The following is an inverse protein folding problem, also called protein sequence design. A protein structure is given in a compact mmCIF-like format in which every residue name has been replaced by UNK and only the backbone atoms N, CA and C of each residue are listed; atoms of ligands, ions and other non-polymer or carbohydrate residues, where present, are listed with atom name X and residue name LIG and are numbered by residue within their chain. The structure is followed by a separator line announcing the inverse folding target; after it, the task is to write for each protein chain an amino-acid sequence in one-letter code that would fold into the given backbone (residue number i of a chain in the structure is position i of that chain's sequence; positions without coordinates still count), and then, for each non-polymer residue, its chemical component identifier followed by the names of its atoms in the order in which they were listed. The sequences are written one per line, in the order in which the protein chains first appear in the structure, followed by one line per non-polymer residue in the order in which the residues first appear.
data_IF_111393483427
#
_entry.id   IF_111393483427
#
_cell.length_a   1.000
_cell.length_b   1.000
_cell.length_c   1.000
_cell.angle_alpha   90.00
_cell.angle_beta   90.00
_cell.angle_gamma   90.00
#
_symmetry.space_group_name_H-M   'P 1'
#
loop_
_entity.id
_entity.type
_entity.pdbx_description
1 polymer ?
#
# COMPACT_ATOMS: atom_id res chain seq x y z
N UNK A 1 -19.91 4.40 19.70
CA UNK A 1 -20.62 5.80 19.45
C UNK A 1 -19.78 7.48 19.80
N UNK A 2 -19.08 7.25 18.15
CA UNK A 2 -18.87 8.82 18.29
C UNK A 2 -19.06 9.21 16.72
N UNK A 3 -20.22 9.55 16.68
CA UNK A 3 -21.08 10.50 15.67
C UNK A 3 -20.30 11.50 14.65
N UNK A 4 -19.87 10.92 13.77
CA UNK A 4 -19.07 12.05 13.15
C UNK A 4 -20.33 12.43 11.60
N UNK A 5 -20.82 13.90 12.33
CA UNK A 5 -21.97 14.68 11.28
C UNK A 5 -20.93 15.08 10.30
N UNK A 6 -21.61 14.98 9.33
CA UNK A 6 -21.88 15.11 7.62
C UNK A 6 -21.83 16.66 7.76
N UNK A 7 -21.60 17.61 7.23
CA UNK A 7 -21.82 18.82 6.85
C UNK A 7 -22.23 18.73 5.31
N UNK A 8 -23.01 18.39 4.60
CA UNK A 8 -23.66 18.45 3.30
C UNK A 8 -23.96 19.87 2.97
N UNK A 9 -22.88 20.51 2.05
CA UNK A 9 -22.92 22.11 1.66
C UNK A 9 -23.37 21.64 0.38
N UNK A 10 -24.39 21.93 0.17
CA UNK A 10 -24.48 22.07 -1.75
C UNK A 10 -24.56 23.32 -2.16
N UNK A 11 -23.66 23.02 -2.93
CA UNK A 11 -23.62 24.59 -4.35
C UNK A 11 -23.65 24.29 -5.55
N UNK A 12 -24.96 24.36 -6.09
CA UNK A 12 -25.11 24.11 -7.70
C UNK A 12 -24.52 26.02 -8.27
N UNK A 13 -23.71 25.82 -8.67
CA UNK A 13 -23.33 26.69 -9.96
C UNK A 13 -23.46 26.30 -11.43
N UNK A 14 -24.67 26.85 -12.50
CA UNK A 14 -24.48 25.87 -13.89
C UNK A 14 -23.75 27.35 -14.79
N UNK A 15 -23.04 26.91 -15.74
CA UNK A 15 -22.67 27.21 -16.70
C UNK A 15 -21.51 28.68 -16.82
N UNK A 16 -20.38 29.12 -17.91
CA UNK A 16 -20.81 28.56 -19.21
C UNK A 16 -19.56 27.97 -20.10
N UNK A 17 -19.74 27.52 -21.22
CA UNK A 17 -18.65 27.46 -21.89
C UNK A 17 -18.37 28.97 -22.55
N UNK A 18 -17.13 29.24 -22.96
CA UNK A 18 -16.98 29.86 -23.81
C UNK A 18 -14.96 29.57 -24.69
N UNK A 19 -15.21 29.78 -25.75
CA UNK A 19 -14.25 29.42 -26.49
C UNK A 19 -13.30 30.73 -27.37
N UNK A 20 -12.14 30.74 -27.18
CA UNK A 20 -11.46 31.87 -28.31
C UNK A 20 -10.22 31.94 -27.39
N UNK A 21 -8.89 31.53 -27.97
CA UNK A 21 -7.92 31.98 -28.89
C UNK A 21 -6.75 32.01 -28.20
N UNK A 22 -5.61 31.37 -27.73
CA UNK A 22 -4.12 31.29 -27.90
C UNK A 22 -3.72 33.06 -27.75
N UNK A 23 -2.66 32.67 -26.34
CA UNK A 23 -1.53 32.75 -26.51
C UNK A 23 -0.43 33.06 -25.49
N UNK A 24 0.53 32.16 -25.53
CA UNK A 24 1.65 31.62 -25.46
C UNK A 24 2.19 31.65 -23.77
N UNK A 25 2.02 31.08 -23.32
CA UNK A 25 3.01 30.94 -21.93
C UNK A 25 3.03 29.56 -21.23
N UNK A 26 3.74 28.29 -21.73
CA UNK A 26 4.03 27.89 -21.32
C UNK A 26 5.66 27.27 -20.50
N UNK A 27 5.32 28.20 -19.27
CA UNK A 27 6.89 28.22 -17.83
C UNK A 27 5.96 27.61 -17.07
N UNK A 28 5.08 26.55 -17.46
CA UNK A 28 4.70 25.28 -16.01
C UNK A 28 5.82 24.47 -15.67
N UNK A 29 6.83 25.80 -14.43
CA UNK A 29 7.19 25.12 -13.28
C UNK A 29 6.20 24.41 -12.79
N UNK A 30 5.45 23.36 -12.57
CA UNK A 30 4.04 23.09 -12.19
C UNK A 30 5.25 21.39 -11.21
N UNK A 31 6.22 21.74 -10.49
CA UNK A 31 6.89 20.86 -9.55
C UNK A 31 5.78 20.97 -8.61
N UNK A 32 5.29 20.05 -8.14
CA UNK A 32 4.55 19.32 -7.13
C UNK A 32 5.27 18.67 -6.71
N UNK A 33 6.03 19.41 -5.88
CA UNK A 33 7.28 18.87 -5.34
C UNK A 33 6.42 17.71 -4.33
N UNK A 34 6.59 16.13 -4.92
CA UNK A 34 6.64 15.09 -4.20
C UNK A 34 8.01 14.44 -3.05
N UNK A 35 7.95 15.12 -1.55
CA UNK A 35 9.11 14.92 -0.94
C UNK A 35 9.58 13.14 -0.84
N UNK A 36 10.02 13.17 -1.68
CA UNK A 36 10.46 11.81 -2.13
C UNK A 36 11.87 11.26 -2.04
N UNK A 37 12.54 10.49 -1.14
CA UNK A 37 13.82 10.06 -0.71
C UNK A 37 14.13 8.95 -1.01
N UNK A 38 15.21 8.73 -1.33
CA UNK A 38 16.15 7.39 -2.01
C UNK A 38 16.65 6.75 -1.32
N UNK A 39 16.19 5.73 -0.68
CA UNK A 39 16.57 5.06 0.40
C UNK A 39 17.07 3.39 -0.56
N UNK A 40 18.79 3.32 -0.06
CA UNK A 40 19.28 2.21 -0.73
C UNK A 40 18.76 2.22 -2.63
N UNK A 41 18.41 2.94 -3.16
CA UNK A 41 17.95 3.27 -4.78
C UNK A 41 16.69 3.27 -4.80
N UNK A 42 15.86 2.59 -3.90
CA UNK A 42 14.41 2.73 -3.72
C UNK A 42 13.58 4.04 -3.07
N UNK A 43 12.82 4.50 -3.66
CA UNK A 43 12.13 5.54 -4.08
C UNK A 43 10.41 5.70 -2.61
N UNK A 44 10.74 6.30 -1.18
CA UNK A 44 9.74 6.52 -0.61
C UNK A 44 9.02 7.62 -0.40
N UNK A 45 7.92 8.08 0.28
CA UNK A 45 6.96 9.38 0.13
C UNK A 45 6.96 9.66 1.52
N UNK A 46 7.43 10.63 1.88
CA UNK A 46 6.93 11.06 2.79
C UNK A 46 5.13 11.57 2.77
N UNK A 47 4.60 11.36 3.57
CA UNK A 47 2.86 10.83 3.63
C UNK A 47 2.83 12.04 5.03
N UNK A 48 3.63 12.57 5.22
CA UNK A 48 3.27 13.52 6.55
C UNK A 48 3.14 12.42 8.14
N UNK A 49 3.24 11.42 8.46
CA UNK A 49 2.79 10.46 9.57
C UNK A 49 3.12 11.18 10.40
N UNK A 50 2.80 11.24 11.60
CA UNK A 50 3.33 11.68 12.75
C UNK A 50 4.75 11.09 13.28
N UNK A 51 4.91 10.08 13.00
CA UNK A 51 6.04 9.47 12.93
C UNK A 51 7.66 9.15 12.49
N UNK A 52 6.94 9.77 11.15
CA UNK A 52 7.66 10.35 10.03
C UNK A 52 8.38 8.96 9.13
N UNK A 53 7.34 7.92 9.36
CA UNK A 53 7.43 6.68 8.48
C UNK A 53 7.32 7.26 7.05
N UNK A 54 8.49 6.47 6.37
CA UNK A 54 8.20 7.01 4.57
C UNK A 54 7.66 5.39 4.34
N UNK A 55 6.79 5.59 3.48
CA UNK A 55 6.44 4.81 2.68
C UNK A 55 6.96 4.64 1.36
N UNK A 56 7.40 3.34 1.01
CA UNK A 56 7.91 3.03 -0.54
C UNK A 56 6.80 3.11 -1.51
N UNK A 57 7.07 3.96 -3.18
CA UNK A 57 6.19 4.31 -4.09
C UNK A 57 5.89 2.71 -4.91
N UNK A 58 6.55 1.93 -4.98
CA UNK A 58 6.58 0.43 -5.15
C UNK A 58 6.26 -0.35 -4.37
N UNK A 59 6.06 -1.39 -4.47
CA UNK A 59 6.03 -2.87 -3.88
C UNK A 59 6.88 -3.55 -4.02
N UNK A 60 7.36 -4.30 -3.36
CA UNK A 60 8.51 -5.23 -3.80
C UNK A 60 8.21 -5.93 -5.10
N UNK A 61 9.09 -6.02 -6.42
CA UNK A 61 9.00 -6.53 -7.39
C UNK A 61 8.14 -5.91 -8.17
N UNK A 62 7.74 -4.83 -8.08
CA UNK A 62 6.92 -4.02 -8.90
C UNK A 62 8.10 -2.96 -9.82
N UNK A 63 8.20 -3.22 -10.77
CA UNK A 63 8.73 -1.79 -11.86
C UNK A 63 7.88 -0.25 -12.05
N UNK A 64 6.80 -0.37 -11.91
CA UNK A 64 6.03 0.78 -11.62
C UNK A 64 5.10 0.77 -10.60
N UNK A 65 4.56 2.37 -10.42
CA UNK A 65 3.83 2.44 -9.00
C UNK A 65 2.79 1.52 -9.40
N UNK A 66 2.39 1.53 -10.18
CA UNK A 66 0.91 0.97 -10.97
C UNK A 66 1.45 -0.52 -11.10
N UNK A 67 2.37 -1.40 -11.20
CA UNK A 67 2.62 -2.56 -11.26
C UNK A 67 1.93 -3.30 -9.84
N UNK A 68 1.71 -4.39 -9.96
CA UNK A 68 1.47 -5.43 -8.57
C UNK A 68 2.39 -5.54 -7.57
N UNK A 69 3.53 -6.13 -8.69
CA UNK A 69 4.49 -6.34 -7.53
C UNK A 69 4.65 -8.09 -8.02
N UNK A 70 5.77 -8.67 -6.92
CA UNK A 70 5.82 -10.22 -6.47
C UNK A 70 4.69 -10.38 -5.27
N UNK A 71 4.66 -11.90 -5.05
CA UNK A 71 4.49 -12.02 -4.33
C UNK A 71 4.86 -13.01 -3.47
N UNK A 72 5.10 -12.83 -2.16
CA UNK A 72 5.58 -13.40 -1.03
C UNK A 72 4.55 -14.67 -0.17
N UNK A 73 5.24 -15.62 0.95
CA UNK A 73 4.94 -16.21 1.81
C UNK A 73 5.92 -15.30 3.04
N UNK A 74 4.95 -15.39 3.98
CA UNK A 74 5.28 -14.52 5.19
C UNK A 74 6.63 -14.78 5.77
N UNK A 75 7.94 -13.88 5.70
CA UNK A 75 8.96 -14.76 5.74
C UNK A 75 9.81 -15.49 4.89
N UNK A 76 9.35 -15.25 3.70
CA UNK A 76 10.27 -16.23 2.88
C UNK A 76 10.50 -14.93 1.80
N UNK A 77 11.64 -15.06 1.01
CA UNK A 77 12.11 -13.93 0.27
C UNK A 77 12.31 -14.59 -1.02
N UNK A 78 11.66 -15.55 -1.45
CA UNK A 78 12.02 -15.70 -2.70
C UNK A 78 10.60 -16.11 -2.92
N UNK A 79 9.89 -15.60 -4.17
CA UNK A 79 9.05 -16.27 -4.79
C UNK A 79 8.71 -17.84 -5.04
N UNK A 80 7.42 -18.13 -5.58
CA UNK A 80 7.05 -19.62 -5.71
C UNK A 80 5.94 -19.29 -7.27
N UNK A 81 5.99 -20.64 -7.99
CA UNK A 81 4.97 -20.50 -8.87
C UNK A 81 3.46 -21.20 -8.08
N UNK A 82 3.59 -21.65 -6.84
CA UNK A 82 2.59 -21.65 -6.25
C UNK A 82 2.92 -21.76 -4.03
N UNK A 83 2.19 -21.44 -3.73
CA UNK A 83 1.80 -21.28 -2.66
C UNK A 83 0.63 -22.04 -1.73
N UNK A 84 1.86 -22.72 -0.92
CA UNK A 84 0.98 -24.22 0.22
C UNK A 84 1.59 -24.43 0.85
N UNK A 85 0.57 -24.47 2.27
CA UNK A 85 1.01 -24.65 3.59
C UNK A 85 2.56 -26.41 3.75
N UNK A 86 2.15 -26.97 2.53
CA UNK A 86 3.55 -28.10 2.77
C UNK A 86 5.02 -27.60 1.58
N UNK A 87 4.49 -26.58 1.61
CA UNK A 87 5.77 -25.49 0.70
C UNK A 87 6.50 -24.76 1.34
N UNK A 88 5.89 -24.12 2.42
CA UNK A 88 6.36 -23.44 3.50
C UNK A 88 6.88 -23.52 4.07
N UNK A 89 8.43 -22.74 4.28
CA UNK A 89 9.65 -22.58 5.16
C UNK A 89 9.52 -22.71 6.79
N UNK A 90 8.05 -22.80 6.97
CA UNK A 90 7.81 -23.21 8.36
C UNK A 90 6.13 -23.93 8.36
N UNK A 91 6.11 -24.95 7.42
CA UNK A 91 5.32 -25.94 7.40
C UNK A 91 5.38 -26.83 8.60
N UNK A 92 6.37 -27.17 9.31
CA UNK A 92 6.54 -27.44 10.66
C UNK A 92 6.46 -27.04 11.81
N UNK A 93 6.01 -26.09 11.71
CA UNK A 93 6.13 -24.84 13.27
C UNK A 93 7.09 -23.53 12.79
N UNK A 94 6.76 -22.49 13.27
CA UNK A 94 7.41 -20.91 13.23
C UNK A 94 7.13 -20.81 15.25
N UNK A 95 8.08 -20.49 15.50
CA UNK A 95 8.19 -20.13 17.07
C UNK A 95 8.50 -18.71 17.14
N UNK A 96 8.71 -17.51 16.27
CA UNK A 96 8.47 -16.23 16.04
C UNK A 96 7.12 -15.55 16.28
N UNK A 97 7.36 -14.13 16.77
CA UNK A 97 5.87 -13.38 16.25
C UNK A 97 6.79 -12.82 15.40
N UNK A 98 7.58 -11.97 15.03
CA UNK A 98 8.10 -10.80 14.15
C UNK A 98 9.25 -11.49 13.63
N UNK A 99 9.17 -10.65 12.09
CA UNK A 99 10.38 -11.01 11.37
C UNK A 99 11.88 -10.72 11.32
N UNK A 100 12.80 -11.79 11.81
CA UNK A 100 14.12 -11.04 11.81
C UNK A 100 15.04 -10.91 10.39
N UNK A 101 15.44 -9.39 10.54
CA UNK A 101 15.87 -9.03 9.18
C UNK A 101 15.99 -10.24 7.89
N UNK A 102 16.52 -11.20 7.93
CA UNK A 102 17.04 -12.54 7.48
C UNK A 102 15.70 -13.00 6.43
N UNK A 103 14.59 -12.91 7.00
CA UNK A 103 13.18 -13.75 6.86
C UNK A 103 12.45 -12.36 6.33
N UNK A 104 12.81 -10.83 6.53
CA UNK A 104 12.02 -9.57 6.11
C UNK A 104 12.25 -9.48 4.38
N UNK A 105 11.31 -10.03 3.43
CA UNK A 105 11.83 -9.78 2.18
C UNK A 105 12.55 -8.29 1.77
N UNK A 106 11.62 -7.37 2.30
CA UNK A 106 11.80 -5.80 1.99
C UNK A 106 13.37 -5.36 2.72
N UNK A 107 13.68 -6.22 3.67
CA UNK A 107 15.30 -5.64 3.96
C UNK A 107 16.30 -6.46 3.24
N UNK A 108 15.80 -7.79 2.73
CA UNK A 108 16.58 -8.66 2.43
C UNK A 108 16.87 -7.98 0.45
N UNK A 109 15.94 -7.48 0.16
CA UNK A 109 16.02 -7.54 -1.32
C UNK A 109 16.19 -5.28 -1.47
N UNK A 110 15.84 -4.66 -0.51
CA UNK A 110 16.07 -3.53 -0.32
C UNK A 110 17.44 -2.64 0.33
N UNK A 111 17.80 -3.96 1.57
CA UNK A 111 18.98 -3.32 2.28
C UNK A 111 18.56 -3.43 3.55
N UNK A 112 19.57 -2.85 4.69
CA UNK A 112 18.95 -2.62 5.72
C UNK A 112 18.79 -0.90 5.72
N UNK A 113 17.85 -0.91 7.15
CA UNK A 113 16.62 -0.14 7.30
C UNK A 113 15.78 0.37 6.54
N UNK A 114 14.93 -0.62 5.61
CA UNK A 114 13.78 -0.98 4.72
C UNK A 114 13.05 -2.46 5.41
N UNK A 115 11.40 -2.43 6.07
CA UNK A 115 11.26 -3.44 6.05
C UNK A 115 10.43 -3.46 5.71
N UNK A 116 9.18 -4.67 6.42
CA UNK A 116 7.66 -4.85 5.62
C UNK A 116 7.40 -3.87 7.10
N UNK A 117 5.61 -3.42 6.81
CA UNK A 117 5.56 -2.30 7.99
C UNK A 117 5.26 -3.23 9.08
N UNK A 118 4.94 -2.36 10.26
CA UNK A 118 5.01 -2.86 11.85
C UNK A 118 3.53 -2.61 11.49
N UNK A 119 2.77 -3.16 12.53
CA UNK A 119 1.21 -2.90 12.96
C UNK A 119 1.14 -1.32 13.33
N UNK A 120 1.90 -0.99 14.08
CA UNK A 120 1.95 0.17 14.29
C UNK A 120 1.87 1.29 13.21
N UNK A 121 2.55 0.88 11.81
CA UNK A 121 3.02 2.01 11.35
C UNK A 121 1.53 1.72 10.32
N UNK A 122 1.49 0.71 10.09
CA UNK A 122 0.00 0.22 9.12
C UNK A 122 -1.32 0.94 9.75
N UNK A 123 -1.49 0.99 11.10
CA UNK A 123 -2.51 1.64 11.61
C UNK A 123 -2.15 3.05 11.72
N UNK A 124 -1.05 3.94 11.77
CA UNK A 124 -0.76 5.35 11.54
C UNK A 124 -1.28 5.39 10.13
N UNK A 125 -0.96 4.88 9.13
CA UNK A 125 -1.53 5.05 7.96
C UNK A 125 -2.96 5.24 7.74
N UNK A 126 -3.69 4.12 8.10
CA UNK A 126 -4.77 3.86 8.11
C UNK A 126 -5.71 5.42 9.01
N UNK A 127 -5.38 5.37 10.07
CA UNK A 127 -5.77 6.43 10.91
C UNK A 127 -5.41 8.07 10.27
N UNK A 128 -4.50 8.01 9.81
CA UNK A 128 -3.90 9.68 9.61
C UNK A 128 -3.64 9.90 7.83
N UNK A 129 -4.25 8.77 7.11
CA UNK A 129 -4.59 9.15 5.43
C UNK A 129 -5.74 8.96 4.95
N UNK A 130 -5.98 9.62 4.23
CA UNK A 130 -7.05 9.51 2.92
C UNK A 130 -6.77 8.66 2.25
N UNK A 131 -7.97 7.43 2.04
CA UNK A 131 -7.79 6.29 0.87
C UNK A 131 -9.18 6.74 -0.16
N UNK A 132 -8.90 6.80 -1.38
CA UNK A 132 -9.43 6.75 -2.72
C UNK A 132 -9.00 6.29 -3.59
N UNK A 133 -10.37 4.91 -3.64
CA UNK A 133 -10.59 3.85 -4.99
C UNK A 133 -10.16 4.80 -6.33
N UNK A 134 -9.60 4.32 -6.76
CA UNK A 134 -9.21 5.01 -8.24
C UNK A 134 -8.74 3.68 -9.16
N UNK A 135 -7.82 4.53 -10.75
CA UNK A 135 -7.45 3.19 -11.65
C UNK A 135 -6.49 4.33 -12.02
N UNK A 136 -4.82 4.19 -11.66
CA UNK A 136 -3.68 4.16 -12.55
C UNK A 136 -3.31 3.36 -13.88
N UNK A 137 -3.07 4.19 -14.79
CA UNK A 137 -3.06 3.14 -16.08
C UNK A 137 -3.83 1.79 -16.13
N UNK A 138 -4.93 1.90 -15.87
CA UNK A 138 -6.03 0.62 -15.69
C UNK A 138 -5.51 -0.15 -14.60
N UNK A 139 -4.73 -0.06 -13.89
CA UNK A 139 -4.71 -1.01 -12.23
C UNK A 139 -5.77 -0.32 -11.50
N UNK A 140 -6.54 -1.26 -11.06
CA UNK A 140 -7.29 -0.73 -9.59
C UNK A 140 -6.26 -0.25 -8.48
N UNK A 141 -6.93 0.17 -7.39
CA UNK A 141 -6.42 0.56 -6.11
C UNK A 141 -6.85 1.02 -5.60
N UNK A 142 -6.24 1.69 -4.40
CA UNK A 142 -5.82 2.95 -3.22
C UNK A 142 -5.07 4.00 -3.52
N UNK A 143 -5.85 5.41 -3.83
CA UNK A 143 -4.76 6.26 -3.85
C UNK A 143 -4.79 7.01 -1.92
N UNK A 144 -3.48 6.33 -1.33
CA UNK A 144 -3.46 6.86 -0.19
C UNK A 144 -2.89 8.46 0.21
N UNK A 145 -3.77 9.49 0.68
CA UNK A 145 -3.40 10.60 0.42
C UNK A 145 -2.91 11.39 2.00
N UNK A 146 -1.78 11.53 2.01
CA UNK A 146 -0.95 11.72 3.47
C UNK A 146 -1.47 13.10 3.95
N UNK A 147 -1.60 13.81 5.10
CA UNK A 147 -2.12 14.86 5.70
C UNK A 147 -0.91 16.22 4.91
N UNK A 148 -0.16 15.75 4.40
CA UNK A 148 0.93 16.74 3.98
C UNK A 148 0.77 17.08 2.29
N UNK A 149 -0.50 16.46 1.77
CA UNK A 149 -0.76 16.12 0.50
C UNK A 149 -0.25 15.14 -0.50
N UNK A 150 1.05 14.90 -0.17
CA UNK A 150 1.68 13.85 -0.57
C UNK A 150 0.84 12.80 -0.70
N UNK A 151 1.19 11.57 -2.16
CA UNK A 151 0.78 10.50 -1.88
C UNK A 151 1.13 9.22 -2.69
N UNK A 152 0.64 7.56 -2.03
CA UNK A 152 1.11 6.91 -3.13
C UNK A 152 0.03 6.12 -3.66
N UNK A 153 0.04 5.04 -4.06
CA UNK A 153 -0.94 4.03 -4.75
C UNK A 153 -0.40 2.79 -4.64
N UNK A 154 -1.65 2.35 -3.70
CA UNK A 154 -1.71 0.91 -3.45
C UNK A 154 -2.50 -0.11 -4.17
N UNK A 155 -2.01 -0.86 -5.77
CA UNK A 155 -2.48 -1.36 -6.73
C UNK A 155 -3.68 -2.63 -5.48
N UNK A 156 -4.45 -2.71 -6.10
CA UNK A 156 -5.82 -4.16 -5.79
C UNK A 156 -4.92 -5.60 -6.57
N UNK A 157 -3.85 -5.70 -6.19
CA UNK A 157 -3.51 -7.01 -6.51
C UNK A 157 -4.11 -8.48 -5.91
N UNK A 158 -4.49 -8.23 -4.52
CA UNK A 158 -5.13 -9.25 -3.88
C UNK A 158 -3.94 -10.13 -2.97
N UNK A 159 -4.41 -10.89 -2.99
CA UNK A 159 -3.21 -11.90 -2.59
C UNK A 159 -3.18 -13.98 -3.51
N UNK A 160 -2.38 -14.22 -3.73
CA UNK A 160 -1.73 -15.48 -4.64
C UNK A 160 -2.19 -17.12 -3.83
N UNK A 161 -3.29 -17.53 -3.73
CA UNK A 161 -3.57 -18.84 -3.24
C UNK A 161 -3.89 -19.95 -4.57
N UNK A 162 -4.07 -21.25 -4.89
CA UNK A 162 -3.97 -22.41 -5.17
C UNK A 162 -5.45 -22.08 -5.84
N UNK A 163 -6.48 -21.39 -4.93
CA UNK A 163 -8.14 -21.02 -5.56
C UNK A 163 -7.78 -19.37 -5.55
N UNK A 164 -7.56 -18.56 -6.72
CA UNK A 164 -7.22 -17.47 -6.42
C UNK A 164 -8.39 -16.58 -6.91
N UNK A 165 -9.13 -15.99 -5.46
CA UNK A 165 -10.03 -14.61 -5.94
C UNK A 165 -9.39 -13.77 -6.38
N UNK A 166 -9.18 -13.66 -7.24
CA UNK A 166 -7.92 -12.73 -7.96
C UNK A 166 -9.21 -11.09 -8.30
N UNK A 167 -10.38 -10.98 -7.02
CA UNK A 167 -10.94 -9.85 -7.32
C UNK A 167 -10.20 -8.51 -7.02
N UNK A 168 -10.21 -7.68 -8.50
CA UNK A 168 -9.55 -6.35 -8.97
C UNK A 168 -9.62 -5.36 -7.68
N UNK A 169 -10.59 -5.80 -6.58
CA UNK A 169 -11.30 -4.96 -5.79
C UNK A 169 -10.47 -5.08 -4.15
N UNK A 170 -9.57 -5.78 -4.24
CA UNK A 170 -8.60 -5.69 -2.87
C UNK A 170 -7.75 -5.66 -2.77
N UNK A 171 -6.69 -4.57 -2.18
CA UNK A 171 -5.42 -4.88 -1.31
C UNK A 171 -4.85 -5.20 -0.35
N UNK A 172 -3.91 -6.17 -0.45
CA UNK A 172 -3.30 -6.91 0.46
C UNK A 172 -1.69 -7.10 0.60
N UNK A 173 -1.45 -6.66 2.25
CA UNK A 173 -0.22 -6.60 2.42
C UNK A 173 0.24 -7.26 3.42
N UNK A 174 1.28 -7.61 2.99
CA UNK A 174 1.82 -8.34 4.55
C UNK A 174 2.31 -7.54 5.69
N UNK A 175 2.11 -8.05 7.16
CA UNK A 175 3.10 -7.15 8.19
C UNK A 175 4.12 -7.78 8.64
N UNK A 176 5.00 -6.74 9.65
CA UNK A 176 5.84 -8.24 9.92
C UNK A 176 5.77 -9.07 11.03
N UNK A 177 4.75 -9.02 11.60
CA UNK A 177 3.97 -9.93 12.65
C UNK A 177 3.55 -11.45 12.16
N UNK A 178 3.83 -12.45 12.81
CA UNK A 178 2.61 -13.70 12.33
C UNK A 178 1.22 -13.52 12.57
N UNK A 179 1.06 -14.01 10.93
CA UNK A 179 -0.59 -13.93 10.51
C UNK A 179 -1.23 -12.63 9.73
N UNK A 180 0.07 -11.13 10.35
CA UNK A 180 -0.49 -9.64 10.20
C UNK A 180 -0.97 -9.66 9.03
N UNK A 181 -1.64 -9.02 8.21
CA UNK A 181 -1.84 -8.32 7.15
C UNK A 181 -2.78 -6.98 7.08
N UNK A 182 -2.27 -6.07 6.41
CA UNK A 182 -3.18 -5.09 6.10
C UNK A 182 -4.11 -5.14 4.90
N UNK A 183 -5.23 -5.24 5.31
CA UNK A 183 -6.34 -5.30 4.57
C UNK A 183 -7.35 -4.39 3.86
N UNK A 184 -7.14 -4.03 2.03
CA UNK A 184 -8.17 -2.93 1.95
C UNK A 184 -9.18 -3.57 1.05
N UNK A 185 -10.38 -3.51 1.55
CA UNK A 185 -11.63 -3.92 0.51
C UNK A 185 -12.44 -2.52 0.26
N UNK A 186 -12.62 -2.32 -0.73
CA UNK A 186 -13.42 -1.53 -1.64
C UNK A 186 -14.93 -2.11 -1.32
N UNK A 187 -14.54 -2.96 -1.69
CA UNK A 187 -16.58 -4.03 -1.39
C UNK A 187 -17.35 -3.18 -0.12
N UNK A 188 -16.46 -3.09 0.93
CA UNK A 188 -17.06 -2.74 2.82
C UNK A 188 -17.02 -1.32 2.45
N UNK A 189 -16.57 -0.48 1.34
CA UNK A 189 -16.85 1.46 1.28
C UNK A 189 -17.43 1.60 2.27
N UNK A 190 -17.45 2.40 3.31
CA UNK A 190 -17.97 2.96 4.25
C UNK A 190 -18.30 2.46 5.47
N UNK A 191 -17.60 1.13 5.83
CA UNK A 191 -17.83 0.50 6.34
C UNK A 191 -16.72 0.58 7.69
N UNK A 192 -16.53 -0.18 9.04
CA UNK A 192 -15.68 -0.45 9.89
C UNK A 192 -14.65 -1.50 8.78
N UNK A 193 -15.44 -2.82 8.10
CA UNK A 193 -14.80 -3.60 6.88
C UNK A 193 -13.62 -2.82 6.29
N UNK A 194 -14.19 -1.79 6.03
CA UNK A 194 -12.99 -1.44 4.81
C UNK A 194 -11.84 -1.37 4.75
N UNK A 195 -10.92 -1.25 5.61
CA UNK A 195 -9.73 -0.86 6.13
C UNK A 195 -9.05 -1.50 7.92
N UNK A 196 -8.85 -2.77 7.61
CA UNK A 196 -8.61 -3.59 8.94
C UNK A 196 -6.91 -4.11 8.73
N UNK A 197 -6.90 -4.64 10.32
CA UNK A 197 -5.40 -5.27 9.93
C UNK A 197 -5.97 -6.64 11.31
N UNK A 198 -5.52 -7.69 10.17
CA UNK A 198 -6.30 -9.11 10.47
C UNK A 198 -4.96 -10.37 10.25
N UNK A 199 -5.51 -11.40 10.92
CA UNK A 199 -4.69 -12.62 10.50
C UNK A 199 -5.88 -13.40 9.80
N UNK A 200 -3.95 -13.92 9.09
CA UNK A 200 -4.51 -14.68 8.15
C UNK A 200 -3.26 -16.05 7.89
N UNK A 201 -3.33 -17.20 6.57
CA UNK A 201 -2.78 -18.02 6.11
C UNK A 201 -1.71 -17.83 6.00
N UNK A 202 -0.21 -17.69 6.55
CA UNK A 202 1.23 -16.99 5.95
C UNK A 202 1.79 -17.90 5.19
N UNK A 203 1.45 -19.05 4.66
CA UNK A 203 1.61 -19.71 3.61
C UNK A 203 1.05 -19.12 1.94
N UNK A 204 0.39 -18.19 2.10
CA UNK A 204 -0.53 -17.35 1.22
C UNK A 204 0.52 -16.25 0.53
N UNK A 205 0.38 -16.36 -1.01
CA UNK A 205 0.93 -15.44 -1.26
C UNK A 205 0.72 -14.22 -0.95
N UNK A 206 1.35 -12.53 -0.46
CA UNK A 206 0.97 -11.65 -0.45
C UNK A 206 1.88 -10.56 -1.02
N UNK A 207 1.54 -9.16 -1.28
CA UNK A 207 2.06 -8.44 -1.57
C UNK A 207 2.85 -7.73 -0.28
N UNK A 208 3.97 -7.00 -1.03
CA UNK A 208 5.10 -6.55 0.31
C UNK A 208 5.42 -4.75 0.01
N UNK A 209 4.90 -3.99 0.47
CA UNK A 209 4.67 -2.57 0.51
C UNK A 209 5.62 -2.14 1.56
N UNK A 210 6.85 -1.87 1.38
CA UNK A 210 8.43 -1.64 2.40
C UNK A 210 8.37 0.11 3.28
N UNK A 211 8.46 -0.56 3.81
CA UNK A 211 8.56 1.22 4.96
C UNK A 211 9.68 1.39 5.38
N UNK A 212 10.35 2.56 5.31
CA UNK A 212 11.60 3.23 6.14
C UNK A 212 11.21 4.38 6.94
N UNK A 213 12.35 3.92 8.48
CA UNK A 213 12.00 4.67 9.19
C UNK A 213 13.32 5.60 9.30
N UNK A 214 13.48 7.20 9.52
CA UNK A 214 14.14 8.55 9.60
C UNK A 214 15.15 7.78 10.86
#
# INVERSE_FOLDING_TARGET
MKLKTLLFCSLLALGFVSCGGDDNDDNENGSGSTSTEVINGHKFVNLGLPSGTLWAETNVGAKSKSDIGDYYAWGEIETKDSYKESNYKWSEGYHGSVLLPEDDVATQKWGAGVHIPTKEQAQELVDNCKFVWTSVKGQNGYKVVGKNGNSIFLPAGGYYSPNPSHTKLVCIYWLNYHGGRLFLDYTCAGTDDELCVEFNNNYNGQLVRPVASI
#
